data_IF_278957067859
#
_entry.id   IF_278957067859
#
_cell.length_a   1.000
_cell.length_b   1.000
_cell.length_c   1.000
_cell.angle_alpha   90.00
_cell.angle_beta   90.00
_cell.angle_gamma   90.00
#
_symmetry.space_group_name_H-M   'P 1'
#
loop_
_entity.id
_entity.type
_entity.pdbx_description
1 polymer ?
#
# COMPACT_ATOMS: atom_id res chain seq x y z
N UNK A 1 -8.04 20.45 -2.69
CA UNK A 1 -7.49 19.77 -1.36
C UNK A 1 -6.95 18.24 -1.60
N UNK A 2 -5.53 18.36 -1.71
CA UNK A 2 -5.45 16.69 -2.23
C UNK A 2 -5.65 15.52 -1.17
N UNK A 3 -5.78 14.05 -1.79
CA UNK A 3 -5.78 13.14 -1.13
C UNK A 3 -4.45 13.12 -0.24
N UNK A 4 -4.16 13.11 -0.11
CA UNK A 4 -2.20 13.23 0.42
C UNK A 4 -2.77 13.63 2.09
N UNK A 5 -3.64 14.86 2.06
CA UNK A 5 -3.98 15.85 3.38
C UNK A 5 -5.03 14.63 4.39
N UNK A 6 -5.66 14.05 3.57
CA UNK A 6 -6.38 12.87 4.50
C UNK A 6 -5.62 11.83 5.39
N UNK A 7 -4.11 11.67 4.95
CA UNK A 7 -3.57 10.72 5.61
C UNK A 7 -2.68 11.81 7.14
N UNK A 8 -3.12 13.15 7.21
CA UNK A 8 -1.98 13.83 8.37
C UNK A 8 -3.04 14.75 9.28
N UNK A 9 -3.28 14.57 10.43
CA UNK A 9 -3.69 15.50 11.05
C UNK A 9 -3.16 16.40 11.89
N UNK A 10 -3.55 17.77 11.75
CA UNK A 10 -2.69 18.76 12.33
C UNK A 10 -3.24 19.02 14.25
N UNK A 11 -1.61 18.46 14.93
CA UNK A 11 -1.91 18.45 16.18
C UNK A 11 -1.28 20.08 17.14
N UNK A 12 -2.09 20.56 17.72
CA UNK A 12 -1.01 22.09 18.61
C UNK A 12 0.04 21.26 19.39
N UNK A 13 1.17 21.84 19.05
CA UNK A 13 2.41 21.50 20.07
C UNK A 13 2.68 22.28 20.80
N UNK A 14 2.43 23.85 20.68
CA UNK A 14 2.25 24.10 21.79
C UNK A 14 1.99 26.34 21.22
N UNK A 15 2.34 27.26 21.59
CA UNK A 15 2.53 28.68 21.39
C UNK A 15 4.05 29.17 21.29
N UNK A 16 4.02 30.16 20.24
CA UNK A 16 5.39 30.70 19.68
C UNK A 16 4.75 32.12 19.94
N UNK A 17 5.92 32.54 20.61
CA UNK A 17 5.83 34.02 20.45
C UNK A 17 6.61 34.73 19.46
N UNK A 18 5.96 35.77 18.76
CA UNK A 18 7.45 36.43 17.99
C UNK A 18 6.05 37.67 17.87
N UNK A 19 7.24 38.91 17.81
CA UNK A 19 6.96 40.31 18.07
C UNK A 19 5.95 40.78 19.05
N UNK A 20 5.74 39.99 19.87
CA UNK A 20 4.67 40.53 21.04
C UNK A 20 3.37 39.59 20.88
N UNK A 21 3.17 39.00 19.66
CA UNK A 21 2.06 38.33 19.17
C UNK A 21 2.34 36.22 19.83
N UNK A 22 1.17 35.91 20.31
CA UNK A 22 1.23 34.61 20.30
C UNK A 22 0.55 34.19 19.39
N UNK A 23 1.16 33.13 18.46
CA UNK A 23 0.96 32.11 17.58
C UNK A 23 0.77 30.47 17.77
N UNK A 24 -0.30 29.78 17.66
CA UNK A 24 -0.53 28.60 17.99
C UNK A 24 0.07 27.69 16.98
N UNK A 25 1.11 26.87 16.86
CA UNK A 25 2.06 25.98 16.74
C UNK A 25 1.65 24.42 16.45
N UNK A 26 1.10 24.64 15.01
CA UNK A 26 0.42 23.11 14.57
C UNK A 26 1.67 21.97 13.55
N UNK A 27 1.71 21.14 14.08
CA UNK A 27 2.84 20.05 13.40
C UNK A 27 1.87 19.09 12.41
N UNK A 28 2.06 18.78 11.45
CA UNK A 28 1.56 17.97 10.68
C UNK A 28 2.31 16.30 10.88
N UNK A 29 1.12 15.86 11.47
CA UNK A 29 1.43 14.52 12.51
C UNK A 29 0.91 13.13 11.28
N UNK A 30 1.57 12.07 10.78
CA UNK A 30 0.73 10.90 10.10
C UNK A 30 -0.45 10.30 10.58
N UNK A 31 -1.39 10.34 10.46
CA UNK A 31 -2.36 9.84 10.81
C UNK A 31 -2.34 8.00 10.83
N UNK A 32 -1.72 7.50 9.97
CA UNK A 32 -1.20 6.37 9.50
C UNK A 32 0.18 5.62 10.19
N UNK A 33 0.36 5.19 10.72
CA UNK A 33 1.87 4.66 11.36
C UNK A 33 2.27 3.80 9.92
N UNK A 34 3.51 4.00 9.67
CA UNK A 34 4.07 3.66 8.86
C UNK A 34 3.92 2.01 8.78
N UNK A 35 3.96 1.49 9.57
CA UNK A 35 4.03 -0.05 10.30
C UNK A 35 2.57 -0.48 9.36
N UNK A 36 1.42 0.21 8.98
CA UNK A 36 0.12 -0.12 8.85
C UNK A 36 0.22 -0.28 6.99
N UNK A 37 1.11 0.90 6.35
CA UNK A 37 1.22 0.87 5.09
C UNK A 37 2.06 -0.29 4.50
N UNK A 38 2.90 -0.68 5.60
CA UNK A 38 3.86 -1.93 4.84
C UNK A 38 3.22 -3.12 5.04
N UNK A 39 2.33 -3.36 6.26
CA UNK A 39 1.76 -4.26 6.13
C UNK A 39 0.16 -4.97 4.98
N UNK A 40 -0.28 -3.78 4.47
CA UNK A 40 -1.07 -3.10 3.48
C UNK A 40 0.06 -3.83 2.05
N UNK A 41 0.93 -3.16 1.92
CA UNK A 41 1.64 -3.51 0.71
C UNK A 41 2.00 -4.94 0.62
N UNK A 42 2.71 -6.09 2.02
CA UNK A 42 3.29 -6.49 1.77
C UNK A 42 1.96 -7.68 1.93
N UNK A 43 0.47 -7.68 2.25
CA UNK A 43 -0.76 -8.51 1.79
C UNK A 43 -1.39 -8.42 0.33
N UNK A 44 -0.88 -7.30 -0.32
CA UNK A 44 -1.58 -7.19 -1.76
C UNK A 44 -0.25 -7.74 -2.41
N UNK A 45 1.11 -7.47 -2.10
CA UNK A 45 1.90 -8.44 -2.75
C UNK A 45 1.62 -10.01 -2.81
N UNK A 46 1.57 -10.63 -1.49
CA UNK A 46 1.16 -11.59 -1.15
C UNK A 46 -0.19 -12.75 -2.13
N UNK A 47 -1.24 -11.57 -2.44
CA UNK A 47 -1.95 -12.29 -3.02
C UNK A 47 -1.32 -12.23 -4.30
N UNK A 48 -0.75 -11.10 -5.29
CA UNK A 48 -0.64 -10.77 -6.35
C UNK A 48 0.37 -12.31 -6.66
N UNK A 49 1.37 -12.58 -5.99
CA UNK A 49 2.26 -13.57 -6.00
C UNK A 49 1.48 -14.91 -6.13
N UNK A 50 0.62 -15.36 -5.02
CA UNK A 50 -0.28 -16.36 -4.91
C UNK A 50 -1.47 -16.83 -6.24
N UNK A 51 -1.93 -15.31 -6.89
CA UNK A 51 -2.91 -15.49 -7.97
C UNK A 51 -1.41 -15.79 -9.52
N UNK A 52 -0.26 -15.55 -9.33
CA UNK A 52 0.79 -15.08 -10.24
C UNK A 52 1.28 -17.12 -10.18
N UNK A 53 1.75 -17.46 -9.16
CA UNK A 53 1.69 -19.10 -8.79
C UNK A 53 0.90 -20.07 -9.08
N UNK A 54 -0.31 -19.92 -9.11
CA UNK A 54 -1.73 -20.71 -8.93
C UNK A 54 -1.60 -20.63 -10.98
N UNK A 55 -1.75 -19.35 -11.88
CA UNK A 55 -1.80 -19.33 -12.58
C UNK A 55 -0.17 -20.41 -13.75
N UNK A 56 0.88 -19.99 -12.94
CA UNK A 56 1.95 -20.83 -13.83
C UNK A 56 2.24 -22.48 -13.65
N UNK A 57 1.47 -22.62 -12.34
CA UNK A 57 0.74 -24.03 -12.51
C UNK A 57 0.05 -24.20 -13.24
N UNK A 58 -1.24 -23.70 -13.33
CA UNK A 58 -2.22 -23.83 -14.52
C UNK A 58 -1.85 -24.22 -15.99
N UNK A 59 -1.10 -23.46 -16.17
CA UNK A 59 -0.62 -23.59 -17.59
C UNK A 59 0.47 -24.54 -17.69
N UNK A 60 1.90 -25.14 -16.92
CA UNK A 60 2.11 -26.15 -16.98
C UNK A 60 0.89 -27.87 -17.05
N UNK A 61 0.49 -27.21 -16.50
CA UNK A 61 -1.00 -28.29 -16.09
C UNK A 61 -1.70 -28.63 -17.57
N UNK A 62 -2.06 -27.41 -18.04
CA UNK A 62 -2.45 -27.94 -19.60
C UNK A 62 -1.49 -27.87 -20.31
N UNK A 63 -0.79 -27.82 -20.17
CA UNK A 63 0.95 -28.16 -21.18
C UNK A 63 1.03 -29.57 -21.54
N UNK A 64 1.22 -30.20 -20.13
CA UNK A 64 1.11 -31.53 -19.86
C UNK A 64 -0.48 -32.49 -20.44
N UNK A 65 -1.69 -31.60 -21.18
CA UNK A 65 -2.32 -32.48 -21.24
C UNK A 65 -2.66 -32.61 -22.24
N UNK A 66 -2.03 -31.97 -22.93
CA UNK A 66 -2.53 -31.69 -25.07
C UNK A 66 -1.71 -33.30 -25.40
N UNK A 67 -2.77 -33.75 -25.39
CA UNK A 67 -2.69 -35.53 -26.63
C UNK A 67 -1.84 -35.18 -27.53
N UNK A 68 -0.94 -35.56 -28.14
CA UNK A 68 -0.42 -35.90 -29.51
C UNK A 68 -1.56 -35.96 -30.25
N UNK A 69 -1.41 -34.73 -31.51
CA UNK A 69 -2.06 -34.89 -32.67
C UNK A 69 -2.36 -36.59 -33.08
N UNK A 70 -2.67 -37.03 -33.03
CA UNK A 70 -2.76 -38.03 -34.22
C UNK A 70 -2.74 -37.73 -35.90
N UNK A 71 -1.46 -37.98 -36.03
CA UNK A 71 -1.07 -37.97 -37.29
C UNK A 71 -1.71 -38.68 -37.85
N UNK A 72 -2.62 -38.18 -39.18
CA UNK A 72 -2.77 -39.04 -39.84
C UNK A 72 -2.10 -39.03 -41.20
#
# INVERSE_FOLDING_TARGET
MGIEDLFYRYKERGVVERDGQKYKKYVKVPLVRTKHKQAAFYAVLALVASVALFAAVRRFADRASSPPEAVE
#
